data_IF_855157244777
#
_entry.id   IF_855157244777
#
_cell.length_a   1.000
_cell.length_b   1.000
_cell.length_c   1.000
_cell.angle_alpha   90.00
_cell.angle_beta   90.00
_cell.angle_gamma   90.00
#
_symmetry.space_group_name_H-M   'P 1'
#
loop_
_entity.id
_entity.type
_entity.pdbx_description
1 polymer ?
#
# COMPACT_ATOMS: atom_id res chain seq x y z
N UNK A 1 -4.56 -12.91 -31.90
CA UNK A 1 -3.91 -11.68 -31.07
C UNK A 1 -4.85 -11.61 -29.70
N UNK A 2 -4.76 -11.38 -28.26
CA UNK A 2 -5.22 -11.38 -27.57
C UNK A 2 -5.92 -9.76 -27.29
N UNK A 3 -7.45 -9.59 -27.19
CA UNK A 3 -7.89 -7.99 -27.33
C UNK A 3 -7.44 -7.85 -25.71
N UNK A 4 -7.13 -8.25 -25.03
CA UNK A 4 -6.47 -7.32 -23.43
C UNK A 4 -5.19 -6.58 -24.14
N UNK A 5 -5.34 -5.25 -23.36
CA UNK A 5 -4.23 -4.33 -22.90
C UNK A 5 -3.62 -4.75 -22.51
N UNK A 6 -2.14 -4.74 -22.53
CA UNK A 6 -1.03 -4.50 -21.15
C UNK A 6 -1.13 -3.56 -20.42
N UNK A 7 -1.01 -3.85 -19.13
CA UNK A 7 -1.01 -3.01 -17.71
C UNK A 7 0.88 -2.34 -18.35
N UNK A 8 0.76 -0.90 -18.19
CA UNK A 8 1.71 -0.43 -17.87
C UNK A 8 2.11 -0.90 -16.12
N UNK A 9 3.33 -1.32 -15.84
CA UNK A 9 3.69 -1.75 -14.38
C UNK A 9 4.33 -0.02 -13.66
N UNK A 10 4.71 0.57 -14.27
CA UNK A 10 5.03 2.26 -13.69
C UNK A 10 3.81 3.21 -13.40
N UNK A 11 2.95 2.59 -14.22
CA UNK A 11 1.64 3.40 -13.81
C UNK A 11 0.69 3.25 -12.98
N UNK A 12 0.66 1.84 -12.39
CA UNK A 12 -0.33 0.91 -12.00
C UNK A 12 0.19 0.82 -10.34
N UNK A 13 1.86 0.79 -10.23
CA UNK A 13 2.74 0.76 -9.22
C UNK A 13 2.72 1.85 -8.61
N UNK A 14 3.08 3.28 -9.59
CA UNK A 14 2.52 4.92 -8.36
C UNK A 14 1.22 5.06 -8.06
N UNK A 15 0.19 4.35 -9.44
CA UNK A 15 -1.38 4.56 -8.34
C UNK A 15 -1.37 3.87 -7.31
N UNK A 16 -0.84 2.64 -7.41
CA UNK A 16 -1.11 1.41 -5.96
C UNK A 16 -0.41 2.30 -4.65
N UNK A 17 1.05 2.73 -5.10
CA UNK A 17 1.77 4.16 -3.71
C UNK A 17 0.84 5.08 -3.42
N UNK A 18 0.28 6.03 -4.14
CA UNK A 18 -1.03 6.97 -3.91
C UNK A 18 -1.99 6.21 -3.32
N UNK A 19 -2.46 5.18 -3.46
CA UNK A 19 -3.47 4.82 -2.35
C UNK A 19 -2.97 4.40 -1.39
N UNK A 20 -1.71 3.60 -1.29
CA UNK A 20 -0.88 3.41 0.33
C UNK A 20 -0.67 5.02 0.81
N UNK A 21 -0.27 6.33 0.86
CA UNK A 21 -0.24 7.53 1.52
C UNK A 21 -1.72 7.82 1.41
N UNK A 22 -2.87 7.25 1.10
CA UNK A 22 -4.07 8.13 1.36
C UNK A 22 -4.42 6.64 2.62
N UNK A 23 -4.00 5.64 2.34
CA UNK A 23 -4.23 4.51 3.53
C UNK A 23 -3.51 4.99 4.73
N UNK A 24 -2.57 5.20 4.83
CA UNK A 24 -1.94 5.73 5.62
C UNK A 24 -2.33 7.36 6.52
N UNK A 25 -3.13 8.22 5.95
CA UNK A 25 -3.70 9.12 6.39
C UNK A 25 -4.94 8.68 7.36
N UNK A 26 -5.36 7.90 6.72
CA UNK A 26 -6.61 6.98 7.07
C UNK A 26 -6.14 6.45 8.47
N UNK A 27 -5.18 5.80 8.90
CA UNK A 27 -4.89 4.52 9.54
C UNK A 27 -4.24 6.08 10.46
N UNK A 28 -3.53 6.87 10.50
CA UNK A 28 -3.24 7.94 11.09
C UNK A 28 -4.33 8.55 11.73
N UNK A 29 -5.49 8.98 11.29
CA UNK A 29 -6.83 9.91 11.57
C UNK A 29 -7.36 8.60 12.35
N UNK A 30 -7.33 7.20 12.04
CA UNK A 30 -8.42 6.16 12.89
C UNK A 30 -8.06 6.16 13.79
N UNK A 31 -6.62 5.09 13.76
CA UNK A 31 -6.49 4.57 14.92
C UNK A 31 -5.56 5.51 16.00
N UNK A 32 -4.58 6.72 15.39
CA UNK A 32 -4.38 7.43 16.34
C UNK A 32 -5.13 8.58 16.49
N UNK A 33 -5.97 9.71 15.94
CA UNK A 33 -6.91 11.12 16.13
C UNK A 33 -8.27 10.21 17.05
N UNK A 34 -8.78 9.14 16.27
CA UNK A 34 -10.00 8.61 17.16
C UNK A 34 -9.76 7.56 18.24
N UNK A 35 -8.64 6.86 18.41
CA UNK A 35 -8.11 5.85 19.38
C UNK A 35 -8.41 4.76 19.03
N UNK A 36 -8.74 4.16 17.78
CA UNK A 36 -9.46 3.27 17.41
C UNK A 36 -8.74 1.62 17.71
N UNK A 37 -9.26 0.67 17.89
CA UNK A 37 -8.31 -0.75 18.08
C UNK A 37 -7.62 -0.77 16.41
N UNK A 38 -5.99 -1.05 16.80
CA UNK A 38 -5.59 -1.45 15.57
C UNK A 38 -4.82 -2.80 15.83
N UNK A 39 -4.73 -3.68 15.02
CA UNK A 39 -3.54 -4.81 15.31
C UNK A 39 -1.97 -4.40 14.99
N UNK A 40 -1.96 -3.53 14.98
CA UNK A 40 -0.65 -3.20 15.01
C UNK A 40 -0.21 -2.59 16.82
N UNK A 41 -1.21 -2.50 17.61
CA UNK A 41 -1.23 -2.04 18.79
C UNK A 41 -0.94 -3.12 19.73
N UNK A 42 -1.76 -4.46 18.94
CA UNK A 42 -1.68 -5.77 19.72
C UNK A 42 0.03 -6.63 18.94
N UNK A 43 0.51 -6.65 18.54
CA UNK A 43 1.31 -6.73 17.78
C UNK A 43 2.44 -6.49 18.06
N UNK A 44 2.47 -4.73 18.51
CA UNK A 44 3.77 -4.12 18.67
C UNK A 44 3.14 -3.23 19.94
N UNK A 45 3.57 -3.32 21.58
CA UNK A 45 3.06 -2.86 22.52
C UNK A 45 3.94 -1.41 22.65
N UNK A 46 3.43 -0.75 22.50
CA UNK A 46 3.98 1.08 22.09
C UNK A 46 4.45 1.59 21.02
N UNK A 47 3.79 0.97 19.93
CA UNK A 47 3.57 1.27 18.74
C UNK A 47 2.29 2.82 18.81
N UNK A 48 2.69 3.60 18.22
CA UNK A 48 1.37 5.04 17.94
C UNK A 48 1.62 4.95 16.82
N UNK A 49 0.64 5.30 16.17
CA UNK A 49 0.35 6.20 14.79
C UNK A 49 0.33 7.46 15.02
N UNK A 50 0.35 8.48 15.83
CA UNK A 50 0.82 10.07 15.83
C UNK A 50 2.43 9.91 16.85
N UNK A 51 3.05 9.22 16.68
CA UNK A 51 4.23 9.08 17.33
C UNK A 51 5.11 9.53 16.09
N UNK A 52 6.01 10.46 15.92
CA UNK A 52 6.53 11.19 14.62
C UNK A 52 7.53 9.93 13.56
N UNK A 53 8.23 9.14 14.81
CA UNK A 53 8.93 8.30 14.16
C UNK A 53 8.45 6.99 13.46
N UNK A 54 7.21 6.68 14.42
CA UNK A 54 6.13 5.54 13.83
C UNK A 54 5.30 5.87 12.97
N UNK A 55 4.52 6.70 12.75
CA UNK A 55 3.66 7.74 11.80
C UNK A 55 4.99 7.69 10.55
N UNK A 56 5.93 8.09 10.41
CA UNK A 56 6.98 8.06 9.21
C UNK A 56 7.76 6.87 8.76
N UNK A 57 7.57 5.92 9.71
CA UNK A 57 7.97 4.56 9.25
C UNK A 57 6.97 3.89 8.78
N UNK A 58 5.39 4.36 9.12
CA UNK A 58 4.31 3.54 8.62
C UNK A 58 3.80 4.25 7.35
N UNK A 59 4.36 4.92 7.11
CA UNK A 59 4.16 5.99 5.80
C UNK A 59 5.12 4.97 4.42
N UNK A 60 6.62 5.16 5.31
CA UNK A 60 7.54 4.50 4.25
C UNK A 60 6.53 2.93 3.59
N UNK A 61 6.57 2.48 4.71
CA UNK A 61 6.16 0.40 4.66
C UNK A 61 4.80 0.99 4.04
N UNK A 62 3.92 1.60 4.08
CA UNK A 62 2.48 1.54 3.51
C UNK A 62 2.92 2.19 1.83
N UNK A 63 3.12 3.34 1.30
CA UNK A 63 3.99 3.84 -0.09
C UNK A 63 4.81 2.67 -0.55
N UNK A 64 5.97 1.80 -0.17
CA UNK A 64 6.68 1.26 -0.68
C UNK A 64 5.73 -0.31 -0.81
N UNK A 65 5.00 -0.54 0.13
CA UNK A 65 4.46 -1.96 0.05
C UNK A 65 3.55 -2.04 -1.05
N UNK A 66 2.64 -0.91 -1.48
CA UNK A 66 1.46 -1.02 -2.18
C UNK A 66 2.14 -0.35 -3.60
N UNK A 67 2.98 0.22 -3.69
CA UNK A 67 3.41 -0.08 -4.61
C UNK A 67 4.62 -0.96 -5.62
N UNK A 68 4.83 -1.53 -4.27
CA UNK A 68 5.52 -3.62 -4.91
C UNK A 68 4.39 -4.45 -4.90
N UNK A 69 2.94 -4.03 -4.85
CA UNK A 69 1.97 -4.66 -5.09
C UNK A 69 1.27 -4.40 -6.12
N UNK A 70 1.28 -3.07 -6.63
CA UNK A 70 0.95 -2.31 -7.94
C UNK A 70 1.77 -2.84 -9.15
N UNK A 71 2.92 -3.14 -8.87
CA UNK A 71 4.11 -3.47 -9.45
C UNK A 71 3.95 -4.91 -10.03
N UNK A 72 3.60 -6.12 -8.77
CA UNK A 72 3.58 -7.37 -8.74
C UNK A 72 2.47 -7.58 -9.74
N UNK A 73 1.62 -6.95 -8.90
CA UNK A 73 -0.31 -7.47 -9.77
C UNK A 73 0.14 -7.10 -11.71
N UNK A 74 0.50 -6.09 -12.07
CA UNK A 74 0.94 -5.33 -13.21
C UNK A 74 1.54 -6.53 -14.61
N UNK A 75 2.59 -7.26 -13.19
CA UNK A 75 3.84 -8.21 -13.83
C UNK A 75 2.52 -9.12 -14.15
N UNK A 76 2.26 -9.73 -13.22
CA UNK A 76 1.51 -11.16 -13.14
C UNK A 76 0.32 -11.25 -14.64
N UNK A 77 -0.21 -10.27 -14.31
CA UNK A 77 -1.12 -9.96 -15.20
C UNK A 77 -0.76 -10.17 -16.87
N UNK A 78 0.15 -9.13 -16.91
CA UNK A 78 0.83 -9.44 -18.31
C UNK A 78 1.43 -10.35 -18.45
N UNK A 79 2.13 -11.31 -17.57
CA UNK A 79 2.36 -12.62 -17.70
C UNK A 79 1.78 -13.57 -18.50
N UNK A 80 0.38 -13.56 -17.47
CA UNK A 80 -0.86 -14.63 -17.67
C UNK A 80 -1.29 -14.07 -19.05
N UNK A 81 -1.34 -12.99 -19.78
CA UNK A 81 -1.37 -12.43 -21.20
C UNK A 81 -0.29 -12.75 -22.28
N UNK A 82 0.65 -13.06 -21.89
CA UNK A 82 1.75 -13.74 -22.77
C UNK A 82 1.69 -15.55 -23.00
N UNK A 83 0.89 -15.82 -22.04
CA UNK A 83 0.64 -17.48 -22.06
C UNK A 83 -0.65 -17.65 -22.82
N UNK A 84 -1.37 -16.71 -23.41
CA UNK A 84 -2.07 -17.23 -23.85
C UNK A 84 -2.69 -16.37 -25.52
#
# INVERSE_FOLDING_TARGET
>A
MSKYQQLSEKALAAAMAMFGFVFWLVAVVWHGGMMQPSMMDYMYPGFSYVYPVHALGFLIVSVAGFYITGWLIAKFYNWNLKRK
#
